data_IF_608261331082
#
_entry.id   IF_608261331082
#
_cell.length_a   1.000
_cell.length_b   1.000
_cell.length_c   1.000
_cell.angle_alpha   90.00
_cell.angle_beta   90.00
_cell.angle_gamma   90.00
#
_symmetry.space_group_name_H-M   'P 1'
#
loop_
_entity.id
_entity.type
_entity.pdbx_description
1 polymer ?
#
# COMPACT_ATOMS: atom_id res chain seq x y z
N UNK A 1 20.18 0.64 4.70
CA UNK A 1 19.73 0.81 5.99
C UNK A 1 18.27 1.56 5.70
N UNK A 2 17.29 1.02 5.41
CA UNK A 2 16.32 2.00 5.40
C UNK A 2 14.66 1.23 5.36
N UNK A 3 14.77 0.32 6.76
CA UNK A 3 13.31 -0.29 7.20
C UNK A 3 12.29 0.86 7.74
N UNK A 4 11.77 1.37 6.53
CA UNK A 4 10.18 1.64 6.98
C UNK A 4 9.32 0.77 7.12
N UNK A 5 9.71 0.45 8.56
CA UNK A 5 9.08 -0.65 9.05
C UNK A 5 8.13 -1.05 8.66
N UNK A 6 7.90 -2.54 8.13
CA UNK A 6 6.86 -3.32 7.84
C UNK A 6 5.38 -3.22 8.43
N UNK A 7 5.51 -2.36 9.76
CA UNK A 7 4.52 -2.45 10.91
C UNK A 7 3.91 -1.09 10.27
N UNK A 8 4.33 -0.32 9.92
CA UNK A 8 3.83 1.24 9.16
C UNK A 8 2.91 1.05 8.16
N UNK A 9 3.44 0.15 6.85
CA UNK A 9 2.41 -0.33 5.39
C UNK A 9 1.32 -1.39 6.24
N UNK A 10 1.73 -1.56 7.38
CA UNK A 10 0.31 -2.52 7.97
C UNK A 10 -0.65 -1.70 8.74
N UNK A 11 -0.42 -0.42 9.89
CA UNK A 11 -0.75 0.45 9.98
C UNK A 11 -1.37 0.69 9.27
N UNK A 12 -0.46 1.75 8.26
CA UNK A 12 -0.95 2.84 7.19
C UNK A 12 -2.64 2.33 6.82
N UNK A 13 -2.63 0.98 6.36
CA UNK A 13 -4.27 -0.02 5.69
C UNK A 13 -5.23 0.58 6.25
N UNK A 14 -5.56 1.05 7.60
CA UNK A 14 -6.40 1.16 8.21
C UNK A 14 -6.49 3.18 8.22
N UNK A 15 -6.70 3.25 6.59
CA UNK A 15 -7.38 4.41 5.84
C UNK A 15 -7.60 5.84 6.67
N UNK A 16 -7.75 5.99 8.13
CA UNK A 16 -7.35 6.69 9.03
C UNK A 16 -6.12 7.34 9.65
N UNK A 17 -5.33 6.08 9.43
CA UNK A 17 -3.90 6.35 10.40
C UNK A 17 -3.20 6.80 9.45
N UNK A 18 -3.29 6.62 8.46
CA UNK A 18 -2.48 7.16 6.97
C UNK A 18 -2.38 8.79 7.02
N UNK A 19 -3.06 9.16 6.73
CA UNK A 19 -3.87 10.56 6.96
C UNK A 19 -2.90 11.14 8.16
N UNK A 20 -3.18 10.65 9.41
CA UNK A 20 -2.86 10.77 10.86
C UNK A 20 -1.13 10.59 10.44
N UNK A 21 -0.59 9.41 10.38
CA UNK A 21 0.51 9.26 10.25
C UNK A 21 1.37 10.27 9.46
N UNK A 22 0.49 10.70 8.22
CA UNK A 22 1.86 11.88 7.34
C UNK A 22 1.53 13.08 7.92
N UNK A 23 0.34 13.02 8.53
CA UNK A 23 0.47 14.72 8.99
C UNK A 23 1.31 14.54 10.74
N UNK A 24 1.11 13.36 11.30
CA UNK A 24 2.34 13.64 12.25
C UNK A 24 3.97 13.19 12.23
N UNK A 25 4.35 12.71 10.84
CA UNK A 25 5.38 12.36 10.07
C UNK A 25 5.46 13.82 9.70
N UNK A 26 4.80 15.23 8.92
CA UNK A 26 5.62 16.41 8.86
C UNK A 26 5.47 17.28 10.15
N UNK A 27 4.78 16.51 11.26
CA UNK A 27 5.22 17.44 12.39
C UNK A 27 6.10 17.07 12.94
N UNK A 28 6.91 16.20 13.13
CA UNK A 28 7.73 15.44 13.72
C UNK A 28 9.13 15.73 12.90
N UNK A 29 8.87 15.95 11.52
CA UNK A 29 9.92 16.50 10.55
C UNK A 29 10.19 18.09 10.03
N UNK A 30 10.52 18.46 11.20
CA UNK A 30 11.89 19.85 11.30
C UNK A 30 13.21 19.25 11.26
N UNK A 31 13.46 18.93 9.88
CA UNK A 31 14.72 18.61 9.45
C UNK A 31 14.19 19.59 7.87
N UNK A 32 15.11 20.20 7.40
CA UNK A 32 15.37 20.67 6.29
C UNK A 32 15.59 19.87 5.00
N UNK A 33 16.00 19.16 5.50
CA UNK A 33 16.83 17.64 4.36
C UNK A 33 15.39 17.14 3.72
N UNK A 34 14.36 17.30 3.97
CA UNK A 34 12.78 16.32 3.88
C UNK A 34 12.01 17.66 3.54
N UNK A 35 11.82 18.72 3.08
CA UNK A 35 11.09 19.70 2.95
C UNK A 35 10.57 19.46 1.55
N UNK A 36 9.56 18.46 0.80
CA UNK A 36 9.04 18.22 -0.24
C UNK A 36 8.36 19.76 -0.76
N UNK A 37 8.44 20.00 -1.88
CA UNK A 37 7.61 21.69 -1.90
C UNK A 37 6.11 21.06 -1.58
N UNK A 38 4.80 22.32 -1.53
CA UNK A 38 3.82 21.60 -1.29
C UNK A 38 3.17 21.36 -2.57
N UNK A 39 3.61 21.46 -3.47
CA UNK A 39 3.37 20.63 -5.10
C UNK A 39 3.56 19.15 -4.83
N UNK A 40 5.03 18.99 -4.19
CA UNK A 40 5.65 17.29 -4.24
C UNK A 40 4.55 16.52 -3.47
N UNK A 41 4.45 17.28 -1.62
CA UNK A 41 3.33 16.69 -1.15
C UNK A 41 1.87 16.28 -1.46
N UNK A 42 1.45 17.57 -2.42
CA UNK A 42 0.35 17.04 -2.98
C UNK A 42 0.19 16.03 -4.06
N UNK A 43 1.28 15.86 -4.80
CA UNK A 43 1.23 14.68 -5.85
C UNK A 43 1.63 13.63 -5.32
N UNK A 44 2.53 13.18 -4.07
CA UNK A 44 2.70 12.15 -3.11
C UNK A 44 1.24 11.59 -2.81
N UNK A 45 0.34 12.84 -2.07
CA UNK A 45 -0.96 12.66 -1.55
C UNK A 45 -1.81 12.02 -2.53
N UNK A 46 -2.43 12.61 -3.81
CA UNK A 46 -2.63 11.91 -4.80
C UNK A 46 -2.39 10.62 -5.66
N UNK A 47 -1.21 10.24 -5.80
CA UNK A 47 -0.91 9.13 -6.09
C UNK A 47 -0.86 8.09 -4.43
N UNK A 48 -1.15 8.27 -3.55
CA UNK A 48 -1.78 7.63 -2.33
C UNK A 48 -3.21 7.36 -2.50
N UNK A 49 -3.93 8.32 -2.61
CA UNK A 49 -5.22 8.50 -2.67
C UNK A 49 -5.55 7.30 -3.93
N UNK A 50 -5.11 7.32 -5.72
CA UNK A 50 -4.87 6.55 -6.16
C UNK A 50 -4.68 5.08 -6.25
N UNK A 51 -4.08 4.94 -5.56
CA UNK A 51 -3.35 3.05 -4.57
C UNK A 51 -4.81 2.97 -3.93
N UNK A 52 -5.09 3.69 -2.79
CA UNK A 52 -6.29 4.03 -2.25
C UNK A 52 -7.84 3.26 -3.02
N UNK A 53 -7.93 4.26 -3.71
CA UNK A 53 -8.81 3.87 -4.68
C UNK A 53 -9.12 2.64 -5.93
N UNK A 54 -7.92 2.41 -5.95
CA UNK A 54 -7.61 0.71 -7.01
C UNK A 54 -7.83 -0.16 -6.06
N UNK A 55 -7.40 -0.15 -4.59
CA UNK A 55 -7.56 -1.62 -3.59
C UNK A 55 -8.80 -1.42 -2.74
N UNK A 56 -9.96 -0.39 -3.50
CA UNK A 56 -10.94 -0.07 -1.77
C UNK A 56 -11.74 -1.60 -1.92
N UNK A 57 -11.66 -2.32 -3.34
CA UNK A 57 -12.41 -4.20 -3.48
C UNK A 57 -12.00 -5.10 -3.05
N UNK A 58 -10.94 -4.62 -1.74
CA UNK A 58 -9.95 -5.95 -1.16
C UNK A 58 -10.42 -5.72 0.53
N UNK A 59 -10.69 -6.68 1.02
CA UNK A 59 -10.65 -7.02 2.48
C UNK A 59 -9.50 -6.70 3.14
N UNK A 60 -9.53 -6.56 4.25
CA UNK A 60 -7.76 -5.93 4.87
C UNK A 60 -6.96 -7.01 4.67
N UNK A 61 -7.48 -8.62 4.65
CA UNK A 61 -6.51 -9.40 4.80
C UNK A 61 -5.90 -9.84 2.89
N UNK A 62 -6.62 -9.44 2.58
CA UNK A 62 -6.71 -9.65 1.11
C UNK A 62 -5.31 -8.53 0.36
N UNK A 63 -5.69 -7.51 1.04
CA UNK A 63 -4.90 -6.22 0.54
C UNK A 63 -3.55 -6.49 1.48
N UNK A 64 -3.18 -7.16 2.36
CA UNK A 64 -2.29 -7.16 3.43
C UNK A 64 -1.68 -8.71 2.38
N UNK A 65 -2.00 -9.91 2.13
CA UNK A 65 -1.93 -10.86 1.33
C UNK A 65 -1.11 -9.61 0.25
N UNK A 66 -1.48 -9.17 -0.96
CA UNK A 66 -0.97 -8.30 -2.22
C UNK A 66 -0.03 -7.35 -1.89
N UNK A 67 -0.15 -6.86 -0.67
CA UNK A 67 1.19 -5.47 -0.88
C UNK A 67 2.30 -6.50 0.14
N UNK A 68 2.56 -7.78 0.87
CA UNK A 68 4.00 -8.77 1.09
C UNK A 68 4.23 -9.06 0.06
N UNK A 69 3.45 -9.09 -1.17
CA UNK A 69 3.64 -9.80 -2.28
C UNK A 69 4.66 -8.48 -3.30
N UNK A 70 3.70 -7.56 -3.29
CA UNK A 70 4.19 -6.72 -4.20
C UNK A 70 5.53 -5.39 -3.66
N UNK A 71 5.39 -5.67 -2.53
CA UNK A 71 6.47 -4.72 -1.81
C UNK A 71 7.75 -5.50 -0.90
N UNK A 72 7.58 -6.54 -0.18
CA UNK A 72 8.35 -7.27 0.36
C UNK A 72 8.63 -8.58 -0.51
N UNK A 73 8.16 -8.43 -1.64
CA UNK A 73 8.64 -10.32 -2.71
C UNK A 73 8.58 -10.96 -1.96
N UNK A 74 7.62 -11.15 -0.96
CA UNK A 74 6.98 -12.23 -0.39
C UNK A 74 6.66 -13.43 -1.11
N UNK A 75 6.92 -14.52 -1.05
CA UNK A 75 6.10 -15.82 -1.97
C UNK A 75 4.50 -16.45 -1.18
N UNK A 76 4.35 -17.12 -2.10
CA UNK A 76 2.54 -17.60 -1.19
C UNK A 76 2.89 -18.48 0.01
N UNK A 77 3.70 -18.97 -0.01
CA UNK A 77 4.22 -19.82 0.79
C UNK A 77 4.86 -18.69 2.55
N UNK A 78 5.46 -18.06 2.32
CA UNK A 78 5.89 -16.91 3.33
C UNK A 78 4.63 -16.42 3.55
N UNK A 79 3.67 -15.46 2.64
CA UNK A 79 2.58 -14.66 3.28
C UNK A 79 1.41 -15.61 3.46
N UNK A 80 1.53 -16.74 3.23
CA UNK A 80 0.40 -18.22 4.11
C UNK A 80 0.78 -18.29 5.76
N UNK A 81 1.98 -17.85 5.70
CA UNK A 81 2.55 -18.49 7.29
C UNK A 81 2.74 -17.28 8.05
N UNK A 82 2.72 -16.44 7.19
CA UNK A 82 3.09 -14.68 7.76
C UNK A 82 0.70 -14.28 8.63
N UNK A 83 -0.09 -14.52 7.67
CA UNK A 83 -1.33 -14.35 7.98
C UNK A 83 -2.25 -15.50 8.00
N UNK A 84 -1.71 -16.80 8.49
CA UNK A 84 -2.34 -17.36 9.10
C UNK A 84 -3.44 -18.10 8.07
N UNK A 85 -3.01 -18.53 7.07
CA UNK A 85 -4.11 -19.06 5.77
C UNK A 85 -3.11 -20.23 5.28
N UNK A 86 -3.89 -21.27 4.20
CA UNK A 86 -3.40 -21.25 3.12
C UNK A 86 -2.60 -20.86 2.17
N UNK A 87 -1.39 -21.41 1.39
CA UNK A 87 -0.88 -20.95 0.10
C UNK A 87 -2.02 -20.75 -1.03
N UNK A 88 -2.72 -21.33 -0.74
CA UNK A 88 -3.89 -21.28 -1.75
C UNK A 88 -5.08 -19.91 -1.91
N UNK A 89 -5.20 -19.58 -0.61
CA UNK A 89 -5.42 -18.23 -0.06
C UNK A 89 -4.84 -17.04 -0.66
N UNK A 90 -3.65 -17.55 -0.09
CA UNK A 90 -2.96 -16.31 -0.28
C UNK A 90 -2.59 -16.18 -1.73
N UNK A 91 -2.35 -17.39 -2.38
CA UNK A 91 -2.74 -17.08 -4.23
C UNK A 91 -3.86 -16.06 -4.75
N UNK A 92 -4.69 -16.62 -4.21
CA UNK A 92 -6.43 -15.90 -4.16
C UNK A 92 -6.88 -14.79 -3.79
N UNK A 93 -5.74 -14.26 -2.58
CA UNK A 93 -5.80 -12.85 -2.39
C UNK A 93 -5.00 -11.54 -3.07
N UNK A 94 -3.67 -12.49 -3.71
CA UNK A 94 -2.75 -11.82 -4.95
C UNK A 94 -3.39 -11.59 -5.70
N UNK A 95 -4.04 -12.84 -6.25
CA UNK A 95 -4.32 -12.51 -7.34
C UNK A 95 -5.94 -11.32 -7.50
N UNK A 96 -6.47 -11.29 -6.49
CA UNK A 96 -7.38 -10.44 -6.70
C UNK A 96 -7.18 -8.77 -6.50
N UNK A 97 -5.84 -8.94 -5.80
CA UNK A 97 -5.02 -7.37 -6.03
C UNK A 97 -4.49 -6.98 -6.77
N UNK A 98 -4.09 -7.94 -7.80
CA UNK A 98 -3.25 -7.94 -9.18
C UNK A 98 -4.54 -7.83 -9.74
N UNK A 99 -5.76 -8.23 -9.81
CA UNK A 99 -7.19 -7.85 -10.69
C UNK A 99 -7.94 -6.33 -10.39
N UNK A 100 -7.51 -6.12 -9.00
CA UNK A 100 -7.94 -4.58 -8.88
C UNK A 100 -7.55 -3.45 -9.66
N UNK A 101 -6.06 -4.12 -9.61
CA UNK A 101 -4.62 -2.98 -10.16
C UNK A 101 -4.75 -2.87 -12.07
N UNK A 102 -5.18 -4.20 -12.43
CA UNK A 102 -5.23 -4.30 -13.79
C UNK A 102 -6.63 -3.49 -14.25
N UNK A 103 -7.88 -3.72 -13.45
CA UNK A 103 -9.29 -3.28 -13.32
C UNK A 103 -8.76 -1.28 -13.51
N UNK A 104 -7.89 -0.63 -12.60
CA UNK A 104 -7.49 0.58 -12.36
C UNK A 104 -6.89 1.08 -13.67
N UNK A 105 -5.87 0.10 -13.72
CA UNK A 105 -5.27 0.56 -15.40
C UNK A 105 -5.76 0.56 -16.51
N UNK A 106 -6.98 -0.23 -16.52
CA UNK A 106 -7.78 -0.38 -17.60
C UNK A 106 -8.35 0.89 -18.33
N UNK A 107 -8.21 2.09 -17.89
CA UNK A 107 -8.42 3.33 -18.19
C UNK A 107 -7.52 4.21 -18.37
N UNK A 108 -6.55 4.29 -19.56
CA UNK A 108 -6.48 5.45 -20.67
C UNK A 108 -6.06 4.53 -22.01
N UNK A 109 -7.04 5.02 -23.05
CA UNK A 109 -7.36 4.62 -24.74
C UNK A 109 -5.80 5.93 -24.70
N UNK A 110 -4.66 4.84 -25.28
CA UNK A 110 -3.54 5.90 -25.89
C UNK A 110 -4.97 6.88 -27.49
N UNK A 111 -5.63 7.58 -27.06
CA UNK A 111 -6.59 8.90 -28.07
C UNK A 111 -5.61 9.71 -28.21
#
# INVERSE_FOLDING_TARGET
MTTISQRIVYEIWRRRDLEQACLQALEHSSSEQYASSPEDQMLLLEALRAMDRTLAGLSSRECAAFLLYKLDDLTYPEIARQLGISASVARRYVAKGLLQCYKACSFAPLA
#
